data_IF_109225015327
#
_entry.id   IF_109225015327
#
_cell.length_a   1.000
_cell.length_b   1.000
_cell.length_c   1.000
_cell.angle_alpha   90.00
_cell.angle_beta   90.00
_cell.angle_gamma   90.00
#
_symmetry.space_group_name_H-M   'P 1'
#
loop_
_entity.id
_entity.type
_entity.pdbx_description
1 polymer ?
#
# COMPACT_ATOMS: atom_id res chain seq x y z
N UNK A 1 -31.97 44.79 34.70
CA UNK A 1 -32.35 44.14 33.65
C UNK A 1 -31.55 44.40 32.63
N UNK A 2 -30.69 43.35 32.80
CA UNK A 2 -29.21 42.67 31.43
C UNK A 2 -29.17 41.28 31.71
N UNK A 3 -30.18 40.53 30.60
CA UNK A 3 -29.88 39.52 30.19
C UNK A 3 -28.58 39.11 29.27
N UNK A 4 -27.68 38.22 29.62
CA UNK A 4 -26.53 38.07 29.19
C UNK A 4 -26.69 36.42 28.37
N UNK A 5 -27.41 36.71 27.29
CA UNK A 5 -27.57 35.19 26.28
C UNK A 5 -26.34 34.56 25.90
N UNK A 6 -26.11 33.58 26.46
CA UNK A 6 -24.47 32.77 26.25
C UNK A 6 -25.11 32.01 24.65
N UNK A 7 -24.24 32.26 23.60
CA UNK A 7 -24.54 31.64 22.34
C UNK A 7 -23.26 30.77 22.65
N UNK A 8 -24.28 29.29 22.87
CA UNK A 8 -23.21 28.11 22.62
C UNK A 8 -23.15 28.09 21.13
N UNK A 9 -21.77 28.00 20.43
CA UNK A 9 -21.30 27.84 19.08
C UNK A 9 -21.06 26.24 19.16
N UNK A 10 -21.87 25.34 18.63
CA UNK A 10 -21.91 23.99 17.92
C UNK A 10 -21.22 24.25 17.00
N UNK A 11 -19.75 23.86 17.08
CA UNK A 11 -19.23 23.40 16.04
C UNK A 11 -19.88 22.02 15.97
N UNK A 12 -19.53 21.87 14.55
CA UNK A 12 -20.37 19.95 14.21
C UNK A 12 -18.95 19.16 14.18
N UNK A 13 -18.83 18.30 14.57
CA UNK A 13 -18.07 17.33 14.50
C UNK A 13 -17.38 16.62 12.91
N UNK A 14 -16.21 17.19 12.63
CA UNK A 14 -15.29 16.69 11.27
C UNK A 14 -15.85 15.35 11.63
N UNK A 15 -16.92 14.50 10.88
CA UNK A 15 -16.70 13.27 10.63
C UNK A 15 -15.62 12.90 9.82
N UNK A 16 -14.63 12.83 9.96
CA UNK A 16 -13.86 12.17 9.43
C UNK A 16 -13.81 11.21 8.46
N UNK A 17 -13.94 11.89 6.94
CA UNK A 17 -13.77 10.73 6.32
C UNK A 17 -12.44 9.83 6.42
N UNK A 18 -12.70 8.79 6.75
CA UNK A 18 -11.17 7.87 6.89
C UNK A 18 -10.56 7.30 5.31
N UNK A 19 -9.38 7.88 5.60
CA UNK A 19 -8.33 7.77 4.06
C UNK A 19 -8.12 6.14 4.01
N UNK A 20 -8.25 5.38 3.29
CA UNK A 20 -7.88 4.29 3.04
C UNK A 20 -6.70 3.83 3.67
N UNK A 21 -5.70 5.21 3.39
CA UNK A 21 -4.19 4.82 3.80
C UNK A 21 -4.33 4.90 5.06
N UNK A 22 -5.04 4.69 5.66
CA UNK A 22 -4.73 4.65 7.53
C UNK A 22 -4.87 2.87 7.75
N UNK A 23 -5.26 2.15 7.39
CA UNK A 23 -5.20 0.76 6.89
C UNK A 23 -3.77 0.51 6.87
N UNK A 24 -2.56 1.66 6.85
CA UNK A 24 -1.12 1.22 6.48
C UNK A 24 -0.65 1.36 7.93
N UNK A 25 0.47 0.79 8.01
CA UNK A 25 1.27 1.10 9.31
C UNK A 25 1.60 2.94 8.75
N UNK A 26 1.56 3.68 10.53
CA UNK A 26 2.29 4.55 10.39
C UNK A 26 3.70 5.26 9.85
N UNK A 27 4.58 4.26 10.63
CA UNK A 27 6.13 4.64 9.76
C UNK A 27 5.42 4.15 8.12
N UNK A 28 5.05 3.27 7.75
CA UNK A 28 4.59 3.22 6.08
C UNK A 28 4.16 4.12 4.99
N UNK A 29 3.18 4.86 5.43
CA UNK A 29 2.37 6.14 5.13
C UNK A 29 3.60 7.03 5.49
N UNK A 30 4.55 7.28 6.15
CA UNK A 30 4.86 8.69 6.66
C UNK A 30 6.13 8.35 5.45
N UNK A 31 6.57 7.00 4.99
CA UNK A 31 7.40 6.44 4.27
C UNK A 31 6.86 6.93 2.79
N UNK A 32 6.08 6.61 2.86
CA UNK A 32 5.01 6.82 0.81
C UNK A 32 5.13 8.55 0.97
N UNK A 33 5.09 9.38 1.65
CA UNK A 33 4.73 11.35 1.71
C UNK A 33 6.10 11.44 1.21
N UNK A 34 7.46 10.82 1.39
CA UNK A 34 8.48 11.47 1.29
C UNK A 34 9.69 10.46 1.21
N UNK A 35 9.82 9.26 -0.19
CA UNK A 35 10.55 8.07 -0.07
C UNK A 35 11.78 8.61 -0.43
N UNK A 36 12.83 7.72 0.22
CA UNK A 36 14.32 8.28 -0.83
C UNK A 36 14.34 7.21 -2.21
N UNK A 37 13.69 5.91 -2.08
CA UNK A 37 13.39 5.20 -3.11
C UNK A 37 11.70 4.79 -3.07
N UNK A 38 11.47 4.46 -4.10
CA UNK A 38 10.40 3.96 -4.49
C UNK A 38 9.95 3.02 -5.48
N UNK A 39 9.97 1.36 -5.78
CA UNK A 39 10.01 0.96 -6.66
C UNK A 39 8.67 -0.25 -6.70
N UNK A 40 8.46 -0.70 -8.57
CA UNK A 40 6.97 -1.58 -8.09
C UNK A 40 7.53 -2.22 -8.80
N UNK A 41 7.27 -4.10 -8.61
CA UNK A 41 7.51 -4.89 -8.92
C UNK A 41 6.58 -6.17 -9.57
N UNK A 42 6.90 -6.57 -10.42
CA UNK A 42 5.99 -7.88 -10.75
C UNK A 42 6.88 -9.08 -10.25
N UNK A 43 5.89 -9.44 -9.96
CA UNK A 43 6.72 -11.44 -9.47
C UNK A 43 5.94 -12.39 -9.68
N UNK A 44 6.59 -13.18 -9.61
CA UNK A 44 5.81 -14.85 -9.75
C UNK A 44 5.22 -14.80 -8.42
N UNK A 45 4.60 -15.62 -8.21
CA UNK A 45 3.39 -16.00 -7.14
C UNK A 45 4.31 -17.05 -6.57
N UNK A 46 4.59 -17.70 -6.72
CA UNK A 46 5.00 -19.27 -6.19
C UNK A 46 6.63 -18.49 -5.59
N UNK A 47 6.60 -18.62 -4.25
CA UNK A 47 8.09 -18.39 -3.44
C UNK A 47 8.92 -19.32 -4.09
N UNK A 48 9.82 -19.18 -4.20
CA UNK A 48 11.35 -19.86 -4.90
C UNK A 48 12.58 -19.66 -4.04
N UNK A 49 12.60 -19.70 -2.95
CA UNK A 49 13.57 -18.78 -1.76
C UNK A 49 15.17 -19.64 -2.53
N UNK A 50 15.62 -20.56 -3.39
CA UNK A 50 16.44 -21.02 -3.98
C UNK A 50 16.86 -20.42 -5.08
N UNK A 51 15.98 -19.36 -5.57
CA UNK A 51 15.88 -19.06 -7.08
C UNK A 51 17.01 -18.51 -7.42
N UNK A 52 18.15 -18.67 -8.47
CA UNK A 52 19.25 -17.74 -8.93
C UNK A 52 18.90 -16.25 -9.74
N UNK A 53 18.32 -15.27 -8.74
CA UNK A 53 18.04 -13.85 -9.42
C UNK A 53 17.88 -12.96 -8.41
N UNK A 54 17.08 -11.92 -8.62
CA UNK A 54 16.75 -11.01 -7.92
C UNK A 54 15.31 -11.24 -7.58
N UNK A 55 15.06 -11.25 -6.12
CA UNK A 55 13.79 -11.46 -5.53
C UNK A 55 13.58 -10.44 -4.49
N UNK A 56 12.62 -10.46 -4.11
CA UNK A 56 11.59 -9.93 -3.08
C UNK A 56 10.90 -10.71 -1.74
N UNK A 57 11.47 -10.91 -0.87
CA UNK A 57 10.80 -11.89 0.07
C UNK A 57 10.45 -13.49 -0.43
N UNK A 58 11.34 -13.66 -0.97
CA UNK A 58 11.51 -14.84 -1.75
C UNK A 58 10.78 -15.32 -2.92
N UNK A 59 10.42 -13.71 -3.10
CA UNK A 59 9.50 -14.47 -4.80
C UNK A 59 10.48 -13.86 -5.36
N UNK A 60 10.81 -14.38 -6.94
CA UNK A 60 11.25 -14.52 -7.76
C UNK A 60 10.62 -12.93 -8.58
N UNK A 61 11.76 -11.96 -8.99
CA UNK A 61 11.23 -10.61 -9.70
C UNK A 61 11.10 -10.74 -11.37
N UNK A 62 9.88 -10.53 -11.49
CA UNK A 62 9.82 -10.08 -13.23
C UNK A 62 10.39 -9.10 -13.99
N UNK A 63 9.67 -8.21 -13.46
CA UNK A 63 9.82 -7.11 -13.73
C UNK A 63 10.25 -5.87 -12.27
N UNK A 64 10.99 -5.40 -12.77
CA UNK A 64 11.17 -4.02 -11.81
C UNK A 64 11.29 -2.58 -12.27
N UNK A 65 10.60 -1.92 -11.98
CA UNK A 65 10.02 -0.52 -12.33
C UNK A 65 10.79 0.52 -10.88
N UNK A 66 11.19 1.57 -11.06
CA UNK A 66 12.00 2.21 -10.12
C UNK A 66 11.14 3.59 -10.68
N UNK A 67 10.68 4.00 -9.42
CA UNK A 67 9.13 5.25 -9.90
C UNK A 67 9.87 6.04 -9.49
N UNK A 68 9.97 7.47 -10.73
CA UNK A 68 10.43 8.51 -11.09
C UNK A 68 9.50 9.29 -9.73
N UNK A 69 10.18 10.48 -9.02
CA UNK A 69 9.57 11.07 -7.73
C UNK A 69 8.52 11.97 -8.42
N UNK A 70 8.24 12.35 -10.21
CA UNK A 70 6.80 12.88 -10.63
C UNK A 70 5.87 11.55 -10.52
N UNK A 71 6.16 10.35 -10.50
CA UNK A 71 5.11 9.36 -10.64
C UNK A 71 4.14 8.63 -9.31
N UNK A 72 6.04 9.04 -8.14
CA UNK A 72 5.62 8.37 -6.38
C UNK A 72 3.90 8.80 -6.42
N UNK A 73 3.08 10.25 -6.43
CA UNK A 73 1.74 10.22 -6.34
C UNK A 73 0.62 9.11 -6.88
N UNK A 74 1.18 9.11 -8.13
CA UNK A 74 0.47 7.61 -8.65
C UNK A 74 0.22 6.14 -8.39
N UNK A 75 1.29 5.73 -8.28
CA UNK A 75 1.72 4.46 -7.00
C UNK A 75 0.94 4.79 -5.55
N UNK A 76 1.02 6.06 -4.96
CA UNK A 76 -0.12 6.07 -3.66
C UNK A 76 -1.13 6.33 -3.84
N UNK A 77 -1.79 6.39 -5.36
CA UNK A 77 -2.93 6.87 -5.66
C UNK A 77 -3.69 5.34 -6.06
N UNK A 78 -3.47 4.53 -6.60
CA UNK A 78 -3.09 2.86 -6.98
C UNK A 78 -3.00 2.61 -5.67
N UNK A 79 -2.92 2.63 -5.05
CA UNK A 79 -2.51 1.67 -3.55
C UNK A 79 -3.64 1.77 -2.70
N UNK A 80 -3.83 3.98 -2.27
CA UNK A 80 -5.38 3.68 -1.92
C UNK A 80 -6.15 3.62 -2.66
N UNK A 81 -6.47 3.68 -3.61
CA UNK A 81 -7.80 3.68 -4.69
C UNK A 81 -8.25 2.27 -4.97
N UNK A 82 -7.07 1.64 -5.87
CA UNK A 82 -7.58 0.39 -6.39
C UNK A 82 -7.38 -0.90 -4.85
N UNK A 83 -6.55 -0.95 -4.57
CA UNK A 83 -6.42 -1.40 -3.23
C UNK A 83 -6.77 -1.34 -1.87
N UNK A 84 -6.56 -0.41 -1.38
CA UNK A 84 -7.16 -0.50 0.17
C UNK A 84 -8.41 0.16 0.41
N UNK A 85 -9.06 0.51 -0.90
CA UNK A 85 -10.48 1.20 -0.80
C UNK A 85 -11.61 0.20 -0.05
N UNK A 86 -11.43 -0.91 -0.26
CA UNK A 86 -12.47 -1.63 0.24
C UNK A 86 -12.40 -2.44 1.25
N UNK A 87 -12.13 -2.84 2.52
CA UNK A 87 -11.95 -4.05 3.58
C UNK A 87 -13.17 -5.05 2.58
N UNK A 88 -12.04 -6.37 3.02
CA UNK A 88 -13.00 -7.53 1.99
C UNK A 88 -12.97 -8.77 2.79
N UNK A 89 -13.87 -9.77 2.71
CA UNK A 89 -13.15 -11.24 2.84
C UNK A 89 -11.92 -11.63 2.05
N UNK A 90 -11.04 -11.71 2.39
CA UNK A 90 -10.22 -12.44 1.82
C UNK A 90 -10.36 -13.94 1.16
N UNK A 91 -9.79 -14.67 -0.22
CA UNK A 91 -9.79 -16.08 -0.29
C UNK A 91 -8.58 -16.24 0.54
N UNK A 92 -9.08 -17.53 1.24
CA UNK A 92 -7.70 -18.53 1.91
C UNK A 92 -6.39 -18.46 1.21
N UNK A 93 -6.57 -18.16 0.29
CA UNK A 93 -5.41 -18.23 -0.45
C UNK A 93 -4.52 -16.76 -0.28
N UNK A 94 -2.56 -17.15 -0.85
CA UNK A 94 -2.01 -15.70 -0.97
C UNK A 94 -1.12 -15.96 -2.28
N UNK A 95 -1.36 -15.41 -2.86
CA UNK A 95 -0.56 -15.32 -4.23
C UNK A 95 -0.15 -13.95 -4.85
N UNK A 96 0.89 -13.33 -4.35
CA UNK A 96 0.98 -12.24 -4.52
C UNK A 96 1.88 -12.14 -6.24
N UNK A 97 1.21 -11.25 -6.97
CA UNK A 97 1.80 -10.91 -8.60
C UNK A 97 2.48 -9.42 -8.54
N UNK A 98 2.24 -8.71 -7.62
CA UNK A 98 2.44 -7.20 -7.49
C UNK A 98 3.22 -7.22 -6.21
N UNK A 99 4.26 -6.31 -5.96
CA UNK A 99 4.96 -5.86 -4.97
C UNK A 99 5.31 -4.46 -4.90
N UNK A 100 5.66 -3.32 -3.80
CA UNK A 100 6.04 -2.18 -3.49
C UNK A 100 6.99 -1.80 -2.74
N UNK A 101 8.23 -2.04 -2.84
CA UNK A 101 9.19 -1.62 -1.95
C UNK A 101 9.66 0.19 -2.09
N UNK A 102 9.42 0.78 -0.79
CA UNK A 102 9.99 2.14 0.13
C UNK A 102 10.67 2.24 0.78
N UNK A 103 11.89 2.71 0.33
CA UNK A 103 13.25 3.30 1.32
C UNK A 103 13.25 4.79 2.38
N UNK A 104 13.17 4.52 3.35
CA UNK A 104 13.06 5.99 3.78
C UNK A 104 14.05 5.82 5.04
N UNK A 105 15.10 6.63 5.73
CA UNK A 105 15.43 6.71 6.55
C UNK A 105 15.84 5.47 6.99
N UNK A 106 16.90 5.00 6.65
CA UNK A 106 17.47 3.60 6.60
C UNK A 106 16.36 2.38 6.75
N UNK A 107 14.95 2.41 6.87
CA UNK A 107 13.85 1.30 6.38
C UNK A 107 13.60 0.89 4.84
N UNK A 108 13.64 -0.04 4.85
CA UNK A 108 12.87 -1.00 3.42
C UNK A 108 11.37 -1.31 3.93
N UNK A 109 10.75 -1.01 3.59
CA UNK A 109 9.33 -1.13 3.67
C UNK A 109 8.80 -1.83 2.39
N UNK A 110 8.36 -3.22 2.58
CA UNK A 110 7.65 -4.02 1.02
C UNK A 110 6.03 -4.34 1.50
N UNK A 111 5.56 -4.10 0.45
CA UNK A 111 3.97 -4.28 0.37
C UNK A 111 3.93 -5.39 -0.53
N UNK A 112 3.53 -6.41 -0.03
CA UNK A 112 3.24 -7.53 -1.32
C UNK A 112 1.30 -7.71 -1.45
N UNK A 113 0.98 -7.75 -2.70
CA UNK A 113 -0.29 -7.33 -2.78
C UNK A 113 -0.79 -9.08 -3.76
N UNK A 114 -1.84 -9.34 -3.39
CA UNK A 114 -2.70 -10.14 -3.94
C UNK A 114 -3.95 -10.11 -4.35
N UNK A 115 -3.99 -9.54 -5.75
CA UNK A 115 -5.26 -9.10 -6.48
C UNK A 115 -6.54 -9.88 -6.90
N UNK A 116 -5.91 -11.62 -6.63
CA UNK A 116 -6.75 -12.32 -7.35
C UNK A 116 -7.22 -12.99 -5.54
N UNK A 117 -7.05 -12.79 -4.42
CA UNK A 117 -7.49 -13.18 -3.22
C UNK A 117 -8.00 -11.60 -2.35
N UNK A 118 -7.32 -9.97 -2.58
CA UNK A 118 -7.59 -9.48 -1.80
C UNK A 118 -6.13 -9.22 -1.15
N UNK A 119 -5.31 -10.27 -0.64
CA UNK A 119 -4.43 -9.89 0.81
C UNK A 119 -2.99 -9.43 0.26
N UNK A 120 -3.19 -8.65 1.65
CA UNK A 120 -1.85 -7.14 1.24
C UNK A 120 -0.86 -8.06 2.43
N UNK A 121 0.23 -7.95 2.23
CA UNK A 121 1.44 -8.25 3.30
C UNK A 121 2.25 -7.14 3.48
N UNK A 122 2.74 -6.70 4.69
CA UNK A 122 3.76 -5.64 4.92
C UNK A 122 4.49 -6.38 5.73
N UNK A 123 5.94 -5.86 5.18
CA UNK A 123 7.41 -6.14 6.17
C UNK A 123 7.94 -4.88 5.97
N UNK A 124 8.76 -4.57 7.01
CA UNK A 124 9.55 -3.13 7.51
C UNK A 124 10.75 -4.29 7.59
N UNK A 125 12.19 -4.09 6.92
CA UNK A 125 13.78 -4.81 7.16
C UNK A 125 13.45 -5.96 7.73
N UNK A 126 13.08 -6.98 6.79
CA UNK A 126 12.45 -8.42 6.96
C UNK A 126 11.65 -8.80 7.87
N UNK A 127 10.75 -8.36 8.43
CA UNK A 127 9.53 -8.67 9.78
C UNK A 127 8.42 -8.20 8.77
N UNK A 128 7.64 -9.25 9.10
CA UNK A 128 6.64 -8.75 8.95
C UNK A 128 5.55 -7.88 10.06
N UNK A 129 5.26 -6.58 9.65
CA UNK A 129 4.47 -6.16 10.51
C UNK A 129 3.28 -6.40 10.58
N UNK A 130 2.56 -6.18 9.37
CA UNK A 130 0.90 -6.16 9.18
C UNK A 130 0.60 -7.40 8.22
N UNK A 131 -0.78 -7.33 8.29
CA UNK A 131 -1.42 -7.95 6.67
C UNK A 131 -2.58 -7.48 7.37
N UNK A 132 -3.38 -7.46 6.05
CA UNK A 132 -5.22 -7.33 6.25
C UNK A 132 -5.77 -7.88 4.83
N UNK A 133 -7.18 -8.00 4.61
CA UNK A 133 -7.41 -8.23 3.62
C UNK A 133 -8.72 -7.03 2.78
N UNK A 134 -8.54 -7.02 1.66
CA UNK A 134 -8.81 -5.69 0.43
C UNK A 134 -10.01 -6.81 -0.14
N UNK A 135 -10.94 -6.23 -0.95
CA UNK A 135 -11.76 -6.32 -1.79
C UNK A 135 -10.88 -7.62 -2.81
N UNK A 136 -11.59 -8.40 -3.32
CA UNK A 136 -11.25 -9.69 -4.69
C UNK A 136 -10.72 -9.02 -5.66
N UNK A 137 -10.33 -8.66 -6.46
CA UNK A 137 -10.34 -8.31 -8.18
C UNK A 137 -9.49 -6.97 -8.08
N UNK A 138 -8.89 -6.30 -6.89
CA UNK A 138 -8.38 -5.65 -7.27
C UNK A 138 -7.21 -5.17 -8.69
N UNK A 139 -7.45 -3.92 -9.04
CA UNK A 139 -6.23 -3.88 -10.08
C UNK A 139 -4.80 -3.94 -9.93
N UNK A 140 -4.29 -4.55 -10.74
CA UNK A 140 -2.80 -4.47 -10.87
C UNK A 140 -2.24 -3.31 -10.82
N UNK A 141 -1.03 -3.18 -10.68
CA UNK A 141 -0.87 -1.60 -11.14
C UNK A 141 -0.11 -1.31 -12.88
N UNK A 142 -0.15 -2.38 -13.50
CA UNK A 142 0.34 -2.12 -14.81
C UNK A 142 -1.15 -2.08 -15.53
N UNK A 143 -2.26 -2.49 -14.89
CA UNK A 143 -3.41 -2.02 -15.25
C UNK A 143 -3.93 -0.34 -15.53
N UNK A 144 -3.37 0.03 -14.11
CA UNK A 144 -3.97 1.42 -14.19
C UNK A 144 -2.59 2.34 -14.44
N UNK A 145 -1.29 2.06 -13.64
CA UNK A 145 -0.29 2.89 -13.89
C UNK A 145 0.80 3.02 -15.67
N UNK A 146 0.20 4.26 -16.54
CA UNK A 146 0.47 3.83 -17.96
C UNK A 146 2.17 3.66 -17.91
N UNK A 147 3.42 4.35 -17.09
CA UNK A 147 4.30 4.50 -17.01
C UNK A 147 4.90 2.64 -17.02
N UNK A 148 4.18 1.98 -16.39
CA UNK A 148 4.28 0.81 -15.95
C UNK A 148 4.20 -0.16 -17.69
N UNK A 149 3.80 0.47 -18.37
CA UNK A 149 3.19 -0.72 -19.52
C UNK A 149 4.44 -0.41 -20.64
#
# INVERSE_FOLDING_TARGET
MQSRWLLLALAPPLAGCGNSMDRLPNDLRAAMEGPESMEVFKIESVMKPAHPGEKIRDYPVLKRIDVQPGDRPLVTAWLRDDVLSESGDSAKCFDPHDALRVKKGGDTFIVLVCTSCGGVAIFRNEKRIGSFSTKVGAKSPEGTLRFLR
#
